data_IF_766187146499
#
_entry.id   IF_766187146499
#
_cell.length_a   1.000
_cell.length_b   1.000
_cell.length_c   1.000
_cell.angle_alpha   90.00
_cell.angle_beta   90.00
_cell.angle_gamma   90.00
#
_symmetry.space_group_name_H-M   'P 1'
#
loop_
_entity.id
_entity.type
_entity.pdbx_description
1 polymer ?
#
# COMPACT_ATOMS: atom_id res chain seq x y z
N UNK A 1 26.33 29.74 14.96
CA UNK A 1 24.95 30.36 15.77
C UNK A 1 23.93 29.15 16.19
N UNK A 2 24.17 28.90 17.48
CA UNK A 2 22.99 28.84 18.85
C UNK A 2 22.96 27.10 18.36
N UNK A 3 22.94 26.12 19.04
CA UNK A 3 22.39 24.96 18.99
C UNK A 3 21.52 25.42 20.20
N UNK A 4 20.03 25.21 19.29
CA UNK A 4 18.62 25.01 19.95
C UNK A 4 18.69 23.95 20.65
N UNK A 5 18.55 24.13 22.30
CA UNK A 5 19.10 23.64 22.98
C UNK A 5 17.16 22.31 23.22
N UNK A 6 17.35 21.08 23.72
CA UNK A 6 16.24 20.54 23.93
C UNK A 6 14.87 20.67 24.88
N UNK A 7 15.42 21.40 25.74
CA UNK A 7 14.64 21.88 27.07
C UNK A 7 13.84 23.19 26.72
N UNK A 8 13.92 24.20 25.94
CA UNK A 8 13.26 25.10 25.25
C UNK A 8 12.09 25.10 24.25
N UNK A 9 12.13 24.04 23.62
CA UNK A 9 11.08 23.17 23.04
C UNK A 9 9.51 23.66 23.78
N UNK A 10 9.53 23.58 25.20
CA UNK A 10 8.35 23.59 25.62
C UNK A 10 8.39 24.27 27.11
N UNK A 11 8.63 25.69 26.67
CA UNK A 11 8.74 26.96 27.80
C UNK A 11 7.80 27.79 27.15
N UNK A 12 7.11 28.22 28.64
CA UNK A 12 5.75 28.64 28.70
C UNK A 12 5.98 30.45 29.24
N UNK A 13 6.58 30.78 28.95
CA UNK A 13 6.93 32.17 28.33
C UNK A 13 6.81 32.96 27.19
N UNK A 14 6.23 34.35 27.59
CA UNK A 14 5.03 35.19 26.92
C UNK A 14 5.69 35.36 25.59
N UNK A 15 5.34 34.85 24.62
CA UNK A 15 5.92 35.05 23.05
C UNK A 15 5.97 33.66 22.44
N UNK A 16 6.00 32.05 23.17
CA UNK A 16 6.44 31.01 22.99
C UNK A 16 5.00 30.13 22.80
N UNK A 17 3.60 30.25 23.96
CA UNK A 17 2.44 30.10 24.00
C UNK A 17 1.61 29.18 23.21
N UNK A 18 1.48 30.41 22.25
CA UNK A 18 0.55 29.45 21.21
C UNK A 18 1.24 28.22 20.21
N UNK A 19 2.68 28.74 20.21
CA UNK A 19 3.49 27.42 19.47
C UNK A 19 3.95 26.13 20.97
N UNK A 20 3.55 26.47 22.20
CA UNK A 20 3.33 25.08 22.90
C UNK A 20 2.28 24.35 22.74
N UNK A 21 1.13 25.32 22.73
CA UNK A 21 -0.49 24.54 22.40
C UNK A 21 -0.70 23.86 21.16
N UNK A 22 -0.43 24.93 20.24
CA UNK A 22 -0.07 23.88 18.71
C UNK A 22 0.62 22.76 18.61
N UNK A 23 1.86 22.62 19.45
CA UNK A 23 2.35 21.69 19.33
C UNK A 23 1.77 20.16 20.02
N UNK A 24 1.24 20.44 21.42
CA UNK A 24 0.49 19.89 21.93
C UNK A 24 -0.28 19.40 21.21
N UNK A 25 -1.44 20.19 20.28
CA UNK A 25 -2.50 19.29 20.14
C UNK A 25 -2.01 18.58 18.64
N UNK A 26 -1.02 19.28 17.67
CA UNK A 26 -0.74 18.47 16.53
C UNK A 26 -0.25 16.91 16.99
N UNK A 27 0.71 16.55 18.54
CA UNK A 27 1.00 15.48 19.51
C UNK A 27 -0.15 14.66 19.30
N UNK A 28 -1.20 15.49 20.18
CA UNK A 28 -1.89 14.30 20.30
C UNK A 28 -3.26 14.23 19.41
N UNK A 29 -3.49 15.15 18.45
CA UNK A 29 -4.31 14.89 17.06
C UNK A 29 -3.25 13.29 16.28
N UNK A 30 -2.12 13.98 16.26
CA UNK A 30 -0.98 12.59 15.49
C UNK A 30 -1.10 11.44 16.47
N UNK A 31 -0.86 11.35 17.64
CA UNK A 31 -1.27 10.10 18.54
C UNK A 31 -2.50 9.67 18.45
N UNK A 32 -3.72 10.25 18.17
CA UNK A 32 -5.58 9.57 18.28
C UNK A 32 -4.96 9.01 16.89
N UNK A 33 -4.70 9.46 15.64
CA UNK A 33 -4.76 9.43 14.30
C UNK A 33 -3.98 7.60 14.44
N UNK A 34 -3.14 7.31 14.76
CA UNK A 34 -1.69 6.43 15.12
C UNK A 34 -2.37 5.35 16.11
N UNK A 35 -3.59 5.95 17.28
CA UNK A 35 -3.85 5.15 17.59
C UNK A 35 -4.98 4.19 16.89
N UNK A 36 -5.81 5.22 16.66
CA UNK A 36 -7.15 4.59 15.13
C UNK A 36 -6.92 3.74 14.96
N UNK A 37 -5.63 3.96 13.61
CA UNK A 37 -4.69 2.49 12.64
C UNK A 37 -4.23 1.39 13.25
N UNK A 38 -3.32 1.69 14.58
CA UNK A 38 -2.81 0.79 15.21
C UNK A 38 -3.66 -0.29 15.88
N UNK A 39 -5.19 0.00 16.43
CA UNK A 39 -5.65 -0.64 17.37
C UNK A 39 -6.19 -1.90 15.82
N UNK A 40 -6.87 -1.64 15.05
CA UNK A 40 -7.36 -2.57 14.59
C UNK A 40 -6.28 -3.67 13.76
N UNK A 41 -5.43 -3.15 14.13
CA UNK A 41 -4.11 -4.39 13.40
C UNK A 41 -4.07 -4.86 14.23
N UNK A 42 -3.87 -4.46 15.54
CA UNK A 42 -3.62 -5.76 17.07
C UNK A 42 -4.74 -6.42 17.00
N UNK A 43 -5.79 -5.86 16.70
CA UNK A 43 -6.57 -6.85 16.91
C UNK A 43 -6.89 -8.05 16.36
N UNK A 44 -6.37 -7.62 14.89
CA UNK A 44 -6.39 -8.70 13.35
C UNK A 44 -5.30 -9.79 13.72
N UNK A 45 -4.47 -9.45 14.78
CA UNK A 45 -3.02 -10.48 15.23
C UNK A 45 -3.73 -10.72 16.80
N UNK A 46 -4.42 -10.44 17.32
CA UNK A 46 -4.75 -10.95 18.44
C UNK A 46 -6.05 -12.27 17.97
N UNK A 47 -7.00 -12.08 17.25
CA UNK A 47 -7.99 -12.43 17.04
C UNK A 47 -7.39 -13.77 15.63
N UNK A 48 -6.22 -13.59 15.48
CA UNK A 48 -5.44 -14.71 14.45
C UNK A 48 -5.12 -15.62 15.17
N UNK A 49 -5.15 -15.97 16.30
CA UNK A 49 -3.91 -16.44 17.52
C UNK A 49 -5.03 -17.23 18.52
N UNK A 50 -5.96 -16.38 18.81
CA UNK A 50 -7.02 -16.60 19.71
C UNK A 50 -8.31 -16.45 18.78
N UNK A 51 -8.71 -17.98 18.73
CA UNK A 51 -10.34 -18.29 17.63
C UNK A 51 -11.27 -18.09 18.84
N UNK A 52 -11.35 -17.95 20.14
CA UNK A 52 -12.04 -18.02 20.80
C UNK A 52 -12.48 -16.28 21.32
N UNK A 53 -12.01 -15.83 20.51
CA UNK A 53 -11.86 -14.18 21.05
C UNK A 53 -13.23 -13.48 20.61
N UNK A 54 -13.98 -13.34 21.76
CA UNK A 54 -15.24 -12.59 21.80
C UNK A 54 -14.99 -11.63 22.04
N UNK A 55 -15.18 -10.44 21.66
CA UNK A 55 -15.15 -9.24 21.56
C UNK A 55 -14.12 -7.99 21.23
N UNK A 56 -14.03 -6.88 21.57
CA UNK A 56 -12.72 -6.03 21.75
C UNK A 56 -11.70 -6.13 22.82
N UNK A 57 -10.81 -7.25 22.41
CA UNK A 57 -9.75 -7.60 23.03
C UNK A 57 -8.51 -7.33 22.80
N UNK A 58 -8.08 -6.46 23.37
CA UNK A 58 -6.15 -6.50 23.09
C UNK A 58 -5.59 -7.59 23.53
N UNK A 59 -5.55 -8.47 24.07
CA UNK A 59 -4.96 -9.37 24.57
C UNK A 59 -5.57 -11.28 24.39
N UNK A 60 -4.44 -11.94 23.82
CA UNK A 60 -4.71 -13.10 23.73
C UNK A 60 -5.35 -13.74 24.79
N UNK A 61 -6.25 -14.77 24.61
CA UNK A 61 -5.91 -16.02 26.42
C UNK A 61 -5.83 -17.12 26.19
N UNK A 62 -5.81 -17.65 24.88
CA UNK A 62 -5.44 -19.17 24.02
C UNK A 62 -4.75 -18.56 22.89
N UNK A 63 -3.27 -19.24 23.13
CA UNK A 63 -2.58 -19.34 21.89
C UNK A 63 -3.09 -20.80 21.29
N UNK A 64 -3.86 -20.40 20.21
CA UNK A 64 -3.65 -21.58 19.23
C UNK A 64 -3.68 -21.33 17.76
N UNK A 65 -2.38 -22.06 17.39
CA UNK A 65 -2.11 -22.57 15.90
C UNK A 65 -3.17 -23.15 14.91
N UNK A 66 -4.00 -23.58 15.21
CA UNK A 66 -5.10 -24.52 14.44
C UNK A 66 -5.31 -23.41 13.34
N UNK A 67 -5.85 -22.55 13.33
CA UNK A 67 -6.19 -21.45 12.52
C UNK A 67 -5.15 -21.58 11.21
N UNK A 68 -3.80 -21.31 11.73
CA UNK A 68 -3.22 -21.08 10.58
C UNK A 68 -2.62 -22.53 9.91
N UNK A 69 -2.62 -23.36 10.75
CA UNK A 69 -2.70 -24.91 10.04
C UNK A 69 -3.75 -25.33 8.89
N UNK A 70 -4.73 -24.60 9.06
CA UNK A 70 -6.03 -24.84 8.57
C UNK A 70 -5.76 -24.11 7.31
N UNK A 71 -5.21 -22.90 7.33
CA UNK A 71 -4.62 -22.19 5.86
C UNK A 71 -3.99 -23.02 4.75
N UNK A 72 -2.97 -23.25 5.90
CA UNK A 72 -1.90 -24.24 4.87
C UNK A 72 -2.55 -25.74 4.27
N UNK A 73 -3.34 -26.09 5.27
CA UNK A 73 -4.02 -27.36 4.76
C UNK A 73 -5.10 -27.44 3.26
N UNK A 74 -5.77 -26.31 3.50
CA UNK A 74 -6.97 -25.74 2.62
C UNK A 74 -6.52 -25.30 1.24
N UNK A 75 -6.33 -26.18 0.16
CA UNK A 75 -5.77 -25.70 -0.94
C UNK A 75 -6.73 -24.62 -1.81
N UNK A 76 -7.74 -24.20 -1.46
CA UNK A 76 -8.30 -23.22 -1.82
C UNK A 76 -8.05 -21.79 -1.06
N UNK A 77 -7.49 -21.58 -0.08
CA UNK A 77 -6.75 -20.52 0.76
C UNK A 77 -5.51 -20.58 0.15
N UNK A 78 -4.14 -21.62 0.28
CA UNK A 78 -3.33 -21.85 -0.26
C UNK A 78 -3.00 -21.31 -1.96
N UNK A 79 -3.63 -21.51 -2.92
CA UNK A 79 -3.18 -21.58 -4.12
C UNK A 79 -3.58 -20.24 -4.40
N UNK A 80 -4.41 -19.39 -4.26
CA UNK A 80 -4.67 -17.99 -4.37
C UNK A 80 -3.93 -17.25 -4.00
N UNK A 81 -3.38 -17.36 -2.73
CA UNK A 81 -2.09 -16.83 -2.19
C UNK A 81 -0.51 -16.99 -2.99
N UNK A 82 -0.68 -18.03 -3.37
CA UNK A 82 0.73 -18.13 -4.25
C UNK A 82 0.41 -17.64 -5.74
N UNK A 83 -0.40 -17.98 -6.33
CA UNK A 83 -0.62 -16.78 -7.50
C UNK A 83 -0.29 -15.26 -7.13
N UNK A 84 -1.14 -14.77 -6.35
CA UNK A 84 -0.57 -13.64 -5.93
C UNK A 84 0.37 -13.39 -5.36
N UNK A 85 1.56 -13.96 -4.77
CA UNK A 85 2.82 -13.35 -4.59
C UNK A 85 3.84 -13.58 -5.97
N UNK A 86 3.21 -14.80 -6.83
CA UNK A 86 3.62 -14.89 -7.89
C UNK A 86 3.74 -13.60 -8.88
N UNK A 87 2.29 -13.31 -9.13
CA UNK A 87 2.13 -12.36 -10.10
C UNK A 87 2.27 -11.14 -9.71
N UNK A 88 2.60 -10.64 -8.57
CA UNK A 88 2.87 -9.31 -7.57
C UNK A 88 4.69 -9.51 -8.08
N UNK A 89 5.02 -10.37 -8.14
CA UNK A 89 6.72 -10.18 -8.26
C UNK A 89 7.07 -10.25 -9.36
N UNK A 90 6.46 -11.22 -10.45
CA UNK A 90 6.83 -11.18 -11.58
C UNK A 90 6.05 -9.97 -12.49
N UNK A 91 4.96 -9.76 -12.14
CA UNK A 91 4.47 -8.12 -12.86
C UNK A 91 5.04 -7.09 -12.04
N UNK A 92 5.66 -6.77 -10.82
CA UNK A 92 6.60 -6.09 -10.93
C UNK A 92 8.00 -5.84 -11.42
N UNK A 93 8.34 -6.97 -11.30
CA UNK A 93 10.11 -7.38 -11.77
C UNK A 93 9.64 -6.74 -13.89
N UNK A 94 8.51 -7.24 -14.45
CA UNK A 94 8.04 -7.01 -15.77
C UNK A 94 7.72 -5.70 -16.42
N UNK A 95 7.30 -4.72 -15.06
CA UNK A 95 6.57 -3.62 -15.21
C UNK A 95 7.23 -2.41 -14.79
N UNK A 96 8.36 -2.92 -13.88
CA UNK A 96 9.43 -2.04 -13.66
C UNK A 96 10.62 -1.94 -14.81
N UNK A 97 10.85 -2.88 -15.11
CA UNK A 97 11.64 -3.20 -16.49
C UNK A 97 11.12 -2.12 -17.60
N UNK A 98 9.93 -2.77 -18.06
CA UNK A 98 9.27 -1.82 -19.42
C UNK A 98 9.38 -0.48 -18.96
N UNK A 99 8.50 0.06 -17.86
CA UNK A 99 8.30 1.23 -17.61
C UNK A 99 9.76 2.09 -17.46
N UNK A 100 10.82 1.69 -16.70
CA UNK A 100 12.32 2.30 -17.04
C UNK A 100 12.93 2.50 -17.85
N UNK A 101 12.61 0.99 -19.20
CA UNK A 101 12.97 1.85 -20.51
C UNK A 101 12.48 2.65 -21.05
N UNK A 102 10.96 2.69 -20.87
CA UNK A 102 10.05 3.69 -21.23
C UNK A 102 10.74 5.18 -20.70
N UNK A 103 10.53 5.49 -19.44
CA UNK A 103 10.70 6.46 -18.72
C UNK A 103 12.12 7.05 -18.84
N UNK A 104 13.36 6.34 -19.63
CA UNK A 104 14.54 6.44 -20.13
C UNK A 104 14.97 7.13 -21.08
N UNK A 105 14.13 6.78 -22.27
CA UNK A 105 13.57 7.28 -23.66
C UNK A 105 12.97 8.43 -23.28
N UNK A 106 11.87 8.79 -22.47
CA UNK A 106 11.28 9.65 -22.32
C UNK A 106 11.78 10.90 -21.81
N UNK A 107 12.65 11.17 -21.12
CA UNK A 107 13.67 11.68 -19.95
C UNK A 107 14.67 12.26 -21.27
N UNK A 108 14.94 12.26 -22.25
CA UNK A 108 16.06 12.70 -23.08
C UNK A 108 15.30 13.58 -24.01
N UNK A 109 15.57 14.69 -23.57
CA UNK A 109 15.43 15.98 -24.87
C UNK A 109 15.45 15.75 -26.46
N UNK A 110 16.67 15.11 -26.07
CA UNK A 110 17.10 15.19 -27.47
C UNK A 110 16.98 14.31 -28.52
N UNK A 111 15.92 13.53 -27.79
CA UNK A 111 15.13 11.98 -28.32
C UNK A 111 13.84 13.19 -29.87
N UNK A 112 14.10 12.53 -31.12
CA UNK A 112 12.94 13.20 -31.29
C UNK A 112 11.50 12.33 -31.33
N UNK A 113 10.67 12.91 -31.33
CA UNK A 113 9.33 12.05 -30.79
C UNK A 113 9.23 12.68 -29.42
N UNK A 114 9.57 12.34 -28.19
CA UNK A 114 9.71 12.73 -26.70
C UNK A 114 8.24 13.07 -26.36
N UNK A 115 8.24 14.58 -26.94
CA UNK A 115 6.92 15.09 -27.04
C UNK A 115 5.62 14.69 -27.11
N UNK A 116 5.43 13.54 -28.10
CA UNK A 116 4.67 13.07 -28.73
C UNK A 116 4.07 12.21 -27.79
N UNK A 117 5.29 11.18 -27.35
CA UNK A 117 5.10 9.85 -26.70
C UNK A 117 4.44 10.52 -25.55
N UNK A 118 5.62 11.29 -24.81
CA UNK A 118 4.86 11.59 -23.51
C UNK A 118 3.36 12.29 -23.44
N UNK A 119 2.84 12.65 -24.20
CA UNK A 119 1.54 13.25 -24.70
C UNK A 119 0.09 12.07 -24.59
N UNK A 120 1.16 11.10 -25.49
CA UNK A 120 -0.26 9.62 -25.73
C UNK A 120 0.25 8.87 -24.33
N UNK A 121 1.32 8.55 -23.61
CA UNK A 121 0.40 8.17 -22.04
C UNK A 121 -0.28 9.35 -21.49
N UNK A 122 0.10 10.39 -21.11
CA UNK A 122 -1.16 11.73 -20.53
C UNK A 122 -2.48 11.16 -20.93
N UNK A 123 -2.21 10.88 -22.26
CA UNK A 123 -3.62 11.02 -23.12
C UNK A 123 -4.29 9.19 -22.17
N UNK A 124 -3.42 8.21 -22.37
CA UNK A 124 -3.68 6.64 -21.68
C UNK A 124 -4.21 7.33 -20.23
N UNK A 125 -3.79 7.70 -19.20
CA UNK A 125 -3.86 7.61 -18.06
C UNK A 125 -5.17 8.72 -17.88
N UNK A 126 -5.61 9.46 -18.80
CA UNK A 126 -6.93 10.36 -18.58
C UNK A 126 -7.88 10.03 -19.64
N UNK A 127 -7.90 8.79 -20.25
CA UNK A 127 -8.81 8.41 -21.29
C UNK A 127 -8.70 6.90 -20.98
N UNK A 128 -10.22 6.23 -20.61
CA UNK A 128 -9.99 4.64 -20.31
C UNK A 128 -11.56 3.98 -21.04
N UNK A 129 -10.98 3.11 -22.09
CA UNK A 129 -12.56 2.36 -22.38
C UNK A 129 -13.04 1.53 -21.15
N UNK A 130 -12.86 1.57 -20.35
CA UNK A 130 -13.81 1.49 -19.12
C UNK A 130 -14.03 -0.83 -19.21
N UNK A 131 -14.41 -1.19 -18.12
CA UNK A 131 -14.27 -2.59 -18.14
C UNK A 131 -14.77 -3.42 -18.95
N UNK A 132 -15.89 -3.00 -19.82
CA UNK A 132 -16.62 -3.94 -20.72
C UNK A 132 -15.81 -4.10 -21.98
N UNK A 133 -15.00 -2.91 -22.64
CA UNK A 133 -14.03 -3.01 -23.78
C UNK A 133 -12.76 -4.17 -23.13
N UNK A 134 -12.26 -3.40 -22.26
CA UNK A 134 -10.94 -4.02 -21.26
C UNK A 134 -11.22 -5.67 -21.85
N UNK A 135 -12.47 -5.98 -21.28
CA UNK A 135 -13.16 -7.31 -20.80
C UNK A 135 -12.73 -7.95 -22.52
N UNK A 136 -13.46 -7.68 -23.30
CA UNK A 136 -13.64 -8.08 -24.88
C UNK A 136 -12.02 -8.14 -25.01
N UNK A 137 -11.26 -6.96 -25.02
CA UNK A 137 -10.15 -7.32 -25.71
C UNK A 137 -9.03 -8.39 -25.25
N UNK A 138 -9.10 -8.81 -24.12
CA UNK A 138 -8.62 -9.88 -23.28
C UNK A 138 -9.16 -11.04 -23.77
N UNK A 139 -9.78 -11.31 -23.57
CA UNK A 139 -11.46 -12.46 -24.32
C UNK A 139 -10.63 -12.57 -25.72
N UNK A 140 -10.89 -11.97 -26.41
CA UNK A 140 -10.51 -11.88 -28.14
C UNK A 140 -8.76 -12.68 -28.18
N UNK A 141 -8.07 -11.88 -27.79
CA UNK A 141 -6.63 -12.20 -27.42
C UNK A 141 -6.30 -13.80 -27.32
N UNK A 142 -7.79 -14.29 -26.46
CA UNK A 142 -7.54 -15.55 -25.81
C UNK A 142 -6.66 -16.45 -24.79
N UNK A 143 -6.36 -14.62 -23.74
CA UNK A 143 -5.70 -15.03 -22.32
C UNK A 143 -6.81 -15.13 -21.42
N UNK A 144 -8.06 -15.65 -21.46
CA UNK A 144 -8.61 -15.84 -20.43
C UNK A 144 -8.29 -17.08 -19.50
N UNK A 145 -8.50 -16.55 -17.83
CA UNK A 145 -8.12 -17.52 -17.05
C UNK A 145 -6.64 -18.28 -17.44
N UNK A 146 -5.81 -16.79 -18.27
CA UNK A 146 -4.37 -17.41 -18.06
C UNK A 146 -3.22 -16.13 -17.10
N UNK A 147 -2.04 -16.87 -16.42
CA UNK A 147 -1.34 -15.58 -15.76
C UNK A 147 -1.16 -14.68 -16.84
N UNK A 148 -0.99 -15.18 -17.91
CA UNK A 148 -0.28 -13.61 -18.89
C UNK A 148 -1.19 -12.62 -19.05
N UNK A 149 -2.49 -12.59 -18.83
CA UNK A 149 -3.47 -11.37 -18.57
C UNK A 149 -2.98 -10.29 -17.42
N UNK A 150 -2.47 -11.08 -16.48
CA UNK A 150 -2.24 -9.97 -14.88
C UNK A 150 -1.33 -9.91 -15.00
N UNK A 151 -0.14 -10.34 -15.28
CA UNK A 151 1.42 -10.15 -15.68
C UNK A 151 1.87 -9.41 -16.56
#
# INVERSE_FOLDING_TARGET
>A
MNGINSKDRFSFAKGYRARTIFLIFDILLLGILMCMMVLPLLKVIVDSIDPTSYGVRLWPRKIDFSAYEMILTTSSLYRPFLVSVLTTVVGTVTGLFIITMGAYVLIQKDMPGHVLMGRMVLFTMMFSGGMIPTYLTIKNLGLMNNMLAVI
#
